data_IF_619781165361
#
_entry.id   IF_619781165361
#
_cell.length_a   1.000
_cell.length_b   1.000
_cell.length_c   1.000
_cell.angle_alpha   90.00
_cell.angle_beta   90.00
_cell.angle_gamma   90.00
#
_symmetry.space_group_name_H-M   'P 1'
#
loop_
_entity.id
_entity.type
_entity.pdbx_description
1 polymer ?
#
# COMPACT_ATOMS: atom_id res chain seq x y z
N UNK A 1 0.13 -1.90 -16.10
CA UNK A 1 0.77 -2.00 -14.80
C UNK A 1 1.77 -3.42 -14.60
N UNK A 2 2.85 -3.69 -14.15
CA UNK A 2 2.65 -5.28 -13.85
C UNK A 2 1.90 -4.97 -12.70
N UNK A 3 1.62 -6.80 -12.06
CA UNK A 3 0.77 -7.43 -11.42
C UNK A 3 1.11 -6.81 -9.97
N UNK A 4 2.38 -6.97 -9.96
CA UNK A 4 2.91 -6.31 -9.02
C UNK A 4 3.16 -4.82 -8.33
N UNK A 5 3.21 -4.11 -9.47
CA UNK A 5 3.33 -2.68 -8.82
C UNK A 5 1.64 -2.11 -8.69
N UNK A 6 0.79 -3.07 -9.16
CA UNK A 6 -0.46 -2.61 -8.64
C UNK A 6 -0.50 -3.23 -7.24
N UNK A 7 -0.12 -4.11 -6.93
CA UNK A 7 -0.46 -5.13 -5.74
C UNK A 7 0.34 -4.06 -4.26
N UNK A 8 1.38 -4.00 -5.05
CA UNK A 8 2.46 -2.90 -3.81
C UNK A 8 1.57 -1.32 -3.77
N UNK A 9 1.26 -0.72 -4.67
CA UNK A 9 0.32 0.36 -4.38
C UNK A 9 -0.87 0.27 -3.92
N UNK A 10 -1.88 -0.80 -3.79
CA UNK A 10 -2.77 -1.30 -3.05
C UNK A 10 -2.26 -1.50 -1.41
N UNK A 11 -1.62 -2.28 -1.13
CA UNK A 11 -1.27 -1.96 -0.01
C UNK A 11 -0.29 -1.49 1.14
N UNK A 12 0.56 0.01 -0.19
CA UNK A 12 0.83 1.29 0.64
C UNK A 12 -0.61 2.28 0.56
N UNK A 13 -1.87 1.97 -0.26
CA UNK A 13 -2.67 2.53 0.24
C UNK A 13 -3.33 2.22 1.61
N UNK A 14 -3.42 0.83 1.51
CA UNK A 14 -4.04 0.21 2.79
C UNK A 14 -3.44 0.64 4.09
N UNK A 15 -2.14 0.85 3.82
CA UNK A 15 -1.28 1.34 4.75
C UNK A 15 -1.54 2.58 5.43
N UNK A 16 -1.61 3.55 4.41
CA UNK A 16 -1.77 5.21 4.69
C UNK A 16 -3.34 5.15 5.56
N UNK A 17 -4.52 4.30 5.07
CA UNK A 17 -5.56 3.96 5.53
C UNK A 17 -5.96 3.87 6.79
N UNK A 18 -5.01 2.56 7.38
CA UNK A 18 -5.11 1.95 8.55
C UNK A 18 -4.43 3.22 9.91
N UNK A 19 -3.31 3.81 9.33
CA UNK A 19 -2.63 4.19 10.07
C UNK A 19 -3.60 5.73 10.23
N UNK A 20 -3.99 6.10 8.90
CA UNK A 20 -4.98 7.33 9.02
C UNK A 20 -6.41 7.25 10.03
N UNK A 21 -6.89 5.88 10.16
CA UNK A 21 -7.82 5.83 10.71
C UNK A 21 -7.23 5.20 12.33
N UNK A 22 -6.13 4.82 12.64
CA UNK A 22 -5.40 5.25 13.70
C UNK A 22 -4.79 6.10 15.20
N UNK A 23 -5.05 6.92 13.88
CA UNK A 23 -4.73 8.75 14.47
C UNK A 23 -6.12 9.59 14.20
N UNK A 24 -7.07 9.20 13.23
CA UNK A 24 -7.91 10.67 13.34
C UNK A 24 -9.09 10.06 14.43
N UNK A 25 -9.50 8.54 14.15
CA UNK A 25 -10.95 7.66 14.88
C UNK A 25 -10.54 8.08 16.64
N UNK A 26 -9.64 8.84 16.80
CA UNK A 26 -9.14 8.66 18.69
C UNK A 26 -8.84 10.21 19.14
N UNK A 27 -9.48 11.30 17.53
CA UNK A 27 -9.28 12.64 17.92
C UNK A 27 -10.84 13.25 19.28
N UNK A 28 -10.07 13.91 19.69
CA UNK A 28 -11.11 14.78 20.55
C UNK A 28 -12.17 15.19 19.61
N UNK A 29 -13.42 15.28 19.33
CA UNK A 29 -14.40 16.24 18.92
C UNK A 29 -14.63 15.19 17.55
N UNK A 30 -14.20 14.11 17.42
CA UNK A 30 -14.68 13.38 16.04
C UNK A 30 -15.94 13.41 16.48
N UNK A 31 -16.82 13.29 14.93
CA UNK A 31 -18.18 13.32 14.68
C UNK A 31 -18.14 11.76 14.68
N UNK A 32 -18.62 10.78 15.28
CA UNK A 32 -19.15 9.35 15.27
C UNK A 32 -19.98 8.97 13.95
N UNK A 33 -20.35 9.55 13.34
CA UNK A 33 -21.45 9.90 12.26
C UNK A 33 -20.80 9.90 11.18
N UNK A 34 -19.37 10.86 10.59
CA UNK A 34 -19.31 11.08 9.63
C UNK A 34 -17.71 11.06 9.72
N UNK A 35 -17.17 11.04 10.85
CA UNK A 35 -15.74 10.70 11.20
C UNK A 35 -15.06 9.77 10.84
N UNK A 36 -13.77 9.37 10.69
CA UNK A 36 -13.39 8.14 10.11
C UNK A 36 -13.09 7.07 11.39
N UNK A 37 -13.37 5.81 10.97
CA UNK A 37 -13.68 4.56 12.07
C UNK A 37 -14.33 3.67 11.23
N UNK A 38 -14.13 2.50 12.51
CA UNK A 38 -14.77 1.54 11.85
C UNK A 38 -16.59 1.42 12.42
N UNK A 39 -17.57 1.34 11.96
CA UNK A 39 -19.21 1.55 11.96
C UNK A 39 -19.85 0.51 12.46
N UNK A 40 -20.14 -0.30 13.97
CA UNK A 40 -20.89 -0.98 14.41
C UNK A 40 -21.63 -0.66 15.17
N UNK A 41 -22.74 -1.32 15.30
CA UNK A 41 -23.71 -0.67 16.55
C UNK A 41 -23.14 -0.68 17.58
N UNK A 42 -22.52 -1.32 18.36
CA UNK A 42 -21.50 -0.43 19.16
C UNK A 42 -20.31 -0.02 19.47
N UNK A 43 -19.78 0.63 18.56
CA UNK A 43 -19.14 1.73 18.29
C UNK A 43 -19.87 2.98 17.96
N UNK A 44 -21.44 3.31 17.67
CA UNK A 44 -22.21 4.21 17.40
C UNK A 44 -22.88 4.84 19.06
N UNK A 45 -23.11 3.42 19.89
CA UNK A 45 -23.72 3.55 20.96
C UNK A 45 -23.35 5.06 21.73
N UNK A 46 -22.36 5.81 21.70
CA UNK A 46 -22.07 6.90 22.22
C UNK A 46 -20.48 7.38 21.94
N UNK A 47 -20.39 8.27 21.95
CA UNK A 47 -18.75 9.27 21.77
C UNK A 47 -17.85 8.16 22.34
N UNK A 48 -18.39 8.15 24.00
CA UNK A 48 -17.10 7.48 24.64
C UNK A 48 -16.72 6.01 24.09
N UNK A 49 -17.84 5.99 23.96
CA UNK A 49 -18.36 4.02 22.92
C UNK A 49 -16.85 3.96 21.98
N UNK A 50 -17.19 4.67 20.82
CA UNK A 50 -16.44 4.96 19.77
C UNK A 50 -15.10 5.14 20.29
N UNK A 51 -14.54 6.09 21.37
CA UNK A 51 -13.24 6.24 21.69
C UNK A 51 -12.62 5.04 22.32
N UNK A 52 -13.04 4.49 23.27
CA UNK A 52 -12.72 3.67 23.92
C UNK A 52 -12.34 2.08 22.87
N UNK A 53 -13.33 1.96 21.76
CA UNK A 53 -13.14 1.06 20.82
C UNK A 53 -11.97 1.66 19.82
N UNK A 54 -11.90 2.61 19.66
CA UNK A 54 -11.01 3.02 18.74
C UNK A 54 -9.56 3.15 19.23
N UNK A 55 -9.43 3.26 20.91
CA UNK A 55 -8.12 3.48 21.05
C UNK A 55 -7.73 1.79 21.96
N UNK A 56 -8.26 0.73 21.93
CA UNK A 56 -8.16 -0.34 22.06
C UNK A 56 -7.73 -1.27 20.72
N UNK A 57 -8.18 -0.64 19.70
CA UNK A 57 -7.86 -0.82 18.58
C UNK A 57 -6.54 -0.22 17.62
N UNK A 58 -6.22 0.75 18.37
CA UNK A 58 -4.96 1.32 17.37
C UNK A 58 -3.73 0.81 17.44
N UNK A 59 -4.07 -0.03 18.47
CA UNK A 59 -2.32 -0.92 18.68
C UNK A 59 -2.47 -1.71 16.79
N UNK A 60 -3.59 -2.53 16.86
CA UNK A 60 -3.90 -3.64 15.48
C UNK A 60 -3.72 -2.33 14.44
N UNK A 61 -4.16 -1.20 14.34
CA UNK A 61 -4.54 -0.58 13.07
C UNK A 61 -2.88 -0.18 12.93
N UNK A 62 -1.84 0.19 13.40
CA UNK A 62 -0.65 0.46 13.28
C UNK A 62 0.05 -0.31 13.78
N UNK A 63 -0.09 -1.90 13.32
CA UNK A 63 0.46 -2.78 13.09
C UNK A 63 0.25 -3.70 11.72
N UNK A 64 -0.67 -3.54 11.76
CA UNK A 64 -1.35 -3.65 9.94
C UNK A 64 -0.85 -2.67 8.93
N UNK A 65 -0.91 -1.46 9.53
CA UNK A 65 -0.19 -0.47 8.76
C UNK A 65 1.30 -0.58 8.91
N UNK A 66 1.63 -0.95 9.15
CA UNK A 66 3.26 -1.23 9.46
C UNK A 66 3.76 -2.74 8.43
N UNK A 67 2.67 -3.78 8.83
CA UNK A 67 2.56 -5.19 7.60
C UNK A 67 2.46 -4.75 6.38
N UNK A 68 1.45 -3.56 6.34
CA UNK A 68 0.54 -3.59 4.93
C UNK A 68 2.01 -2.70 4.24
N UNK A 69 2.72 -1.86 4.88
CA UNK A 69 3.94 -0.84 4.15
C UNK A 69 5.20 -1.92 4.16
N UNK A 70 5.49 -2.89 4.67
CA UNK A 70 6.40 -3.73 4.37
C UNK A 70 5.84 -4.14 3.34
N UNK A 71 5.03 -5.22 2.56
CA UNK A 71 4.56 -5.94 2.10
C UNK A 71 4.62 -4.74 0.96
N UNK A 72 3.73 -3.61 0.42
CA UNK A 72 4.07 -2.64 -0.44
C UNK A 72 5.78 -2.47 -1.06
N UNK A 73 6.32 -2.08 0.23
CA UNK A 73 7.88 -1.80 -0.33
C UNK A 73 8.20 -3.17 -0.87
N UNK A 74 7.62 -4.43 -0.67
CA UNK A 74 8.71 -5.58 -1.32
C UNK A 74 8.02 -6.10 -2.98
N UNK A 75 6.33 -5.80 -3.15
CA UNK A 75 6.07 -5.30 -4.28
C UNK A 75 6.80 -4.58 -5.18
N UNK A 76 6.99 -3.57 -4.43
CA UNK A 76 7.05 -2.73 -5.58
C UNK A 76 8.75 -2.54 -5.77
N UNK A 77 9.05 -3.07 -5.60
CA UNK A 77 10.62 -4.02 -4.98
C UNK A 77 10.97 -4.79 -6.47
N UNK A 78 9.99 -5.94 -6.40
CA UNK A 78 9.88 -6.63 -7.05
C UNK A 78 9.30 -6.31 -8.23
N UNK A 79 8.43 -5.37 -8.78
CA UNK A 79 8.09 -4.83 -9.97
C UNK A 79 9.26 -4.07 -10.65
N UNK A 80 9.85 -3.33 -9.33
CA UNK A 80 11.20 -2.47 -10.24
C UNK A 80 12.39 -3.20 -10.93
N UNK A 81 12.46 -4.43 -9.91
CA UNK A 81 13.68 -5.64 -10.29
C UNK A 81 13.11 -6.15 -12.09
N UNK A 82 12.07 -6.60 -12.07
CA UNK A 82 11.30 -6.69 -13.27
C UNK A 82 11.14 -5.66 -14.42
N UNK A 83 11.23 -4.15 -14.15
CA UNK A 83 11.27 -3.42 -15.15
C UNK A 83 12.60 -3.17 -15.64
N UNK A 84 13.50 -3.16 -14.84
CA UNK A 84 14.93 -3.19 -14.91
C UNK A 84 15.78 -4.70 -15.75
N UNK A 85 14.79 -5.43 -15.69
CA UNK A 85 15.76 -6.83 -16.63
C UNK A 85 14.86 -6.64 -17.43
N UNK A 86 13.62 -5.94 -17.84
CA UNK A 86 13.08 -6.14 -19.31
C UNK A 86 13.88 -4.84 -20.04
N UNK A 87 14.06 -3.96 -19.88
CA UNK A 87 15.02 -3.15 -20.24
C UNK A 87 16.46 -3.43 -20.59
N UNK A 88 16.78 -3.86 -20.00
CA UNK A 88 17.94 -4.78 -20.31
C UNK A 88 18.06 -5.54 -21.45
N UNK A 89 17.29 -6.55 -21.27
CA UNK A 89 16.98 -7.85 -22.12
C UNK A 89 16.62 -6.84 -23.85
N UNK A 90 15.44 -6.08 -23.65
CA UNK A 90 15.24 -5.04 -25.04
C UNK A 90 16.70 -4.42 -25.40
N UNK A 91 17.78 -3.84 -24.57
CA UNK A 91 18.55 -3.18 -24.87
C UNK A 91 20.11 -4.77 -25.45
N UNK A 92 20.09 -5.44 -24.62
CA UNK A 92 20.46 -6.57 -25.70
C UNK A 92 20.53 -7.04 -26.87
N UNK A 93 18.93 -7.41 -26.91
CA UNK A 93 18.48 -7.85 -28.14
C UNK A 93 18.54 -6.58 -29.34
N UNK A 94 18.21 -5.46 -29.06
CA UNK A 94 18.34 -4.53 -30.18
C UNK A 94 20.36 -4.59 -30.21
N UNK A 95 21.14 -4.72 -29.53
CA UNK A 95 22.89 -4.60 -29.50
C UNK A 95 22.68 -5.13 -30.17
N UNK A 96 22.44 -6.82 -30.29
CA UNK A 96 22.85 -8.11 -30.95
C UNK A 96 22.20 -8.02 -32.34
N UNK A 97 21.08 -7.47 -33.06
CA UNK A 97 20.10 -7.49 -33.74
C UNK A 97 21.42 -6.34 -35.33
N UNK A 98 21.36 -5.25 -34.20
CA UNK A 98 22.63 -4.01 -34.89
C UNK A 98 23.61 -5.14 -34.72
N UNK A 99 24.28 -5.59 -34.13
CA UNK A 99 25.80 -6.63 -34.81
C UNK A 99 25.40 -7.32 -35.83
N UNK A 100 24.63 -8.12 -36.29
CA UNK A 100 24.16 -8.59 -37.47
C UNK A 100 23.95 -8.31 -38.52
N UNK A 101 23.44 -7.03 -38.35
CA UNK A 101 23.35 -6.32 -39.47
C UNK A 101 24.62 -5.86 -39.93
N UNK A 102 25.16 -5.48 -39.31
CA UNK A 102 26.64 -4.97 -39.39
C UNK A 102 27.83 -5.74 -40.02
N UNK A 103 27.61 -7.13 -40.29
CA UNK A 103 28.29 -8.05 -40.42
C UNK A 103 28.07 -8.51 -41.73
N UNK A 104 26.71 -8.31 -42.13
CA UNK A 104 26.52 -9.17 -43.89
C UNK A 104 26.10 -10.37 -43.80
N UNK A 105 25.30 -10.54 -44.61
CA UNK A 105 25.12 -12.16 -45.26
C UNK A 105 27.03 -12.18 -45.77
#
# INVERSE_FOLDING_TARGET
>A
MSDWAAAGSFFVLLAGFLAWTARHSVRPGVDIRTGPGVRVPATLASEQAWHAAHLRARPFFLAGAAVALVAGAVFLARAALGAVTAVLAIGAARGISAARAATGP
#
